data_IF_808677701487
#
_entry.id   IF_808677701487
#
_cell.length_a   1.000
_cell.length_b   1.000
_cell.length_c   1.000
_cell.angle_alpha   90.00
_cell.angle_beta   90.00
_cell.angle_gamma   90.00
#
_symmetry.space_group_name_H-M   'P 1'
#
loop_
_entity.id
_entity.type
_entity.pdbx_description
1 polymer ?
#
# COMPACT_ATOMS: atom_id res chain seq x y z
N UNK A 1 20.91 -16.52 -3.87
CA UNK A 1 19.59 -16.46 -2.39
C UNK A 1 19.82 -14.98 -2.34
N UNK A 2 20.62 -14.72 -1.54
CA UNK A 2 21.29 -13.83 -0.54
C UNK A 2 20.49 -11.94 -1.08
N UNK A 3 21.37 -11.92 -2.01
CA UNK A 3 20.48 -10.43 -2.59
C UNK A 3 19.24 -10.91 -3.21
N UNK A 4 18.25 -12.21 -3.04
CA UNK A 4 16.46 -11.85 -2.81
C UNK A 4 16.35 -11.13 -1.80
N UNK A 5 17.07 -12.18 -0.59
CA UNK A 5 16.42 -11.61 0.84
C UNK A 5 16.56 -10.55 0.96
N UNK A 6 18.36 -10.13 0.83
CA UNK A 6 18.03 -8.50 1.16
C UNK A 6 17.64 -7.66 0.41
N UNK A 7 16.86 -8.00 -0.80
CA UNK A 7 15.63 -6.78 -1.34
C UNK A 7 14.36 -7.02 -0.74
N UNK A 8 14.41 -7.72 0.63
CA UNK A 8 13.18 -8.59 0.88
C UNK A 8 11.53 -9.48 0.25
N UNK A 9 12.59 -10.11 -0.38
CA UNK A 9 11.76 -11.40 -1.28
C UNK A 9 11.13 -12.11 -0.62
N UNK A 10 11.10 -11.96 0.52
CA UNK A 10 10.21 -12.40 1.57
C UNK A 10 9.14 -11.40 2.22
N UNK A 11 9.06 -10.37 1.78
CA UNK A 11 7.84 -9.64 1.71
C UNK A 11 7.00 -8.93 0.68
N UNK A 12 7.80 -9.14 -0.98
CA UNK A 12 7.20 -8.38 -1.91
C UNK A 12 7.22 -10.02 -2.67
N UNK A 13 7.91 -10.62 -2.76
CA UNK A 13 7.63 -11.87 -3.63
C UNK A 13 7.51 -13.47 -3.02
N UNK A 14 6.62 -13.41 -1.87
CA UNK A 14 6.74 -14.62 -0.97
C UNK A 14 6.31 -15.77 -1.25
N UNK A 15 5.83 -16.14 -2.33
CA UNK A 15 5.43 -16.89 -3.10
C UNK A 15 6.54 -17.80 -3.95
N UNK A 16 6.75 -16.76 -4.74
CA UNK A 16 8.06 -16.64 -5.90
C UNK A 16 9.74 -17.24 -4.68
N UNK A 17 10.12 -16.46 -3.61
CA UNK A 17 10.64 -17.06 -2.22
C UNK A 17 10.72 -17.97 -1.91
N UNK A 18 9.47 -18.50 -1.49
CA UNK A 18 9.31 -19.68 -1.09
C UNK A 18 9.40 -20.95 -1.96
N UNK A 19 8.76 -20.59 -3.68
CA UNK A 19 9.33 -21.72 -4.63
C UNK A 19 10.92 -22.07 -4.50
N UNK A 20 11.34 -21.11 -4.77
CA UNK A 20 12.56 -21.15 -4.92
C UNK A 20 13.59 -21.42 -3.48
N UNK A 21 13.38 -21.40 -2.00
CA UNK A 21 13.77 -22.34 -0.88
C UNK A 21 13.59 -23.79 -1.33
N UNK A 22 12.24 -24.06 -1.67
CA UNK A 22 11.98 -25.29 -1.96
C UNK A 22 13.01 -25.88 -2.82
N UNK A 23 13.19 -25.35 -4.25
CA UNK A 23 13.64 -26.30 -5.02
C UNK A 23 14.94 -26.27 -4.93
N UNK A 24 15.36 -25.27 -3.75
CA UNK A 24 16.83 -25.62 -3.44
C UNK A 24 17.12 -26.71 -2.42
N UNK A 25 16.06 -26.66 -0.86
CA UNK A 25 15.85 -28.23 -0.14
C UNK A 25 15.71 -29.42 -1.17
N UNK A 26 15.24 -29.02 -1.87
CA UNK A 26 14.93 -30.54 -2.74
C UNK A 26 16.42 -30.94 -4.33
N UNK A 27 17.09 -29.70 -4.14
CA UNK A 27 18.45 -30.00 -5.17
C UNK A 27 19.35 -30.85 -4.03
N UNK A 28 19.55 -30.13 -2.78
CA UNK A 28 20.35 -30.07 -1.41
C UNK A 28 19.90 -32.04 -1.47
N UNK A 29 18.67 -32.06 -0.85
CA UNK A 29 18.24 -33.36 -0.81
C UNK A 29 18.58 -34.99 -1.66
N UNK A 30 18.73 -34.30 -2.59
CA UNK A 30 19.29 -34.99 -3.86
C UNK A 30 20.51 -34.99 -3.84
N UNK A 31 21.64 -34.56 -3.27
CA UNK A 31 22.66 -34.42 -2.81
C UNK A 31 23.35 -35.14 -2.01
N UNK A 32 22.41 -35.45 -0.70
CA UNK A 32 22.72 -36.24 0.36
C UNK A 32 22.09 -37.71 -0.16
N UNK A 33 21.16 -37.77 -1.01
CA UNK A 33 20.71 -38.95 -1.41
C UNK A 33 21.70 -39.64 -2.47
N UNK A 34 22.47 -39.03 -3.10
CA UNK A 34 23.88 -39.20 -3.79
C UNK A 34 24.71 -39.81 -2.98
N UNK A 35 24.95 -39.21 -1.50
CA UNK A 35 26.42 -39.18 -0.55
C UNK A 35 25.94 -40.81 -0.52
N UNK A 36 24.78 -41.11 0.13
CA UNK A 36 24.58 -42.37 0.62
C UNK A 36 24.47 -44.01 -0.43
N UNK A 37 24.80 -43.29 -1.77
CA UNK A 37 25.20 -44.17 -2.73
C UNK A 37 26.64 -44.92 -2.88
N UNK A 38 26.86 -45.82 -3.30
CA UNK A 38 28.50 -46.59 -3.59
C UNK A 38 28.86 -46.00 -4.61
N UNK A 39 27.69 -46.11 -5.58
CA UNK A 39 27.97 -45.83 -7.37
C UNK A 39 27.41 -44.06 -7.02
N UNK A 40 27.97 -43.31 -7.08
CA UNK A 40 27.08 -41.79 -7.01
C UNK A 40 26.93 -41.41 -8.17
N UNK A 41 26.03 -40.42 -8.70
CA UNK A 41 25.39 -39.76 -9.77
C UNK A 41 25.07 -38.68 -9.39
N UNK A 42 25.77 -37.28 -9.86
CA UNK A 42 25.22 -36.04 -9.57
C UNK A 42 24.32 -35.24 -10.20
N UNK A 43 24.26 -35.72 -11.43
CA UNK A 43 24.14 -35.00 -12.53
C UNK A 43 22.50 -34.48 -12.64
N UNK A 44 21.54 -35.12 -11.90
CA UNK A 44 20.28 -34.87 -11.61
C UNK A 44 20.67 -33.58 -10.22
N UNK A 45 21.23 -33.60 -9.17
CA UNK A 45 21.41 -32.81 -8.52
C UNK A 45 22.06 -31.61 -9.26
N UNK A 46 23.25 -31.29 -9.56
CA UNK A 46 23.39 -30.36 -10.37
C UNK A 46 22.61 -29.84 -11.44
N UNK A 47 21.99 -30.19 -12.22
CA UNK A 47 20.16 -29.47 -13.01
C UNK A 47 19.50 -28.70 -12.07
N UNK A 48 18.97 -29.61 -10.80
CA UNK A 48 18.16 -29.08 -10.15
C UNK A 48 18.93 -27.75 -9.40
N UNK A 49 20.51 -27.89 -8.67
CA UNK A 49 20.99 -26.61 -8.17
C UNK A 49 21.48 -25.86 -9.53
N UNK A 50 21.30 -25.78 -10.43
CA UNK A 50 21.74 -24.38 -11.61
C UNK A 50 20.04 -24.06 -12.15
N UNK A 51 19.54 -24.73 -11.79
CA UNK A 51 17.62 -24.51 -12.09
C UNK A 51 17.68 -23.25 -11.01
N UNK A 52 17.65 -24.27 -9.89
CA UNK A 52 17.45 -23.02 -8.41
C UNK A 52 18.23 -21.78 -8.31
N UNK A 53 19.60 -21.88 -8.91
CA UNK A 53 20.15 -20.34 -8.93
C UNK A 53 19.10 -19.59 -10.08
N UNK A 54 19.39 -20.27 -11.21
CA UNK A 54 18.58 -18.91 -12.24
C UNK A 54 17.10 -18.40 -11.60
N UNK A 55 16.64 -19.59 -11.37
CA UNK A 55 15.17 -19.02 -10.60
C UNK A 55 15.64 -18.32 -9.51
N UNK A 56 16.29 -18.25 -8.41
CA UNK A 56 17.05 -17.49 -7.76
C UNK A 56 17.79 -15.92 -8.13
N UNK A 57 18.10 -15.61 -9.25
CA UNK A 57 18.26 -14.56 -9.70
C UNK A 57 17.04 -13.84 -10.81
N UNK A 58 16.19 -14.86 -11.32
CA UNK A 58 15.14 -13.83 -11.49
C UNK A 58 14.08 -13.78 -10.70
N UNK A 59 13.79 -14.40 -9.09
CA UNK A 59 13.38 -14.06 -8.22
C UNK A 59 14.35 -12.30 -7.51
N UNK A 60 15.30 -11.81 -7.64
CA UNK A 60 15.92 -10.84 -7.11
C UNK A 60 15.11 -10.04 -8.21
N UNK A 61 15.16 -10.11 -9.35
CA UNK A 61 14.78 -9.02 -10.62
C UNK A 61 13.08 -8.93 -10.16
N UNK A 62 12.38 -9.57 -9.95
CA UNK A 62 11.15 -9.44 -9.61
C UNK A 62 10.83 -8.81 -8.25
N UNK A 63 11.47 -9.02 -6.99
CA UNK A 63 11.25 -8.39 -6.11
C UNK A 63 11.77 -7.14 -6.05
N UNK A 64 12.78 -6.48 -6.67
CA UNK A 64 12.61 -5.15 -7.15
C UNK A 64 12.04 -4.51 -7.89
N UNK A 65 11.60 -5.08 -8.76
CA UNK A 65 10.16 -4.82 -9.40
C UNK A 65 8.90 -4.19 -8.61
N UNK A 66 9.08 -5.60 -8.19
CA UNK A 66 7.74 -5.49 -7.48
C UNK A 66 7.61 -4.51 -6.02
N UNK A 67 8.85 -4.61 -5.26
CA UNK A 67 9.04 -3.38 -4.23
C UNK A 67 8.67 -2.15 -4.92
N UNK A 68 9.65 -1.82 -6.52
CA UNK A 68 9.36 -0.17 -6.76
C UNK A 68 7.57 -0.14 -7.43
N UNK A 69 7.26 -0.64 -7.42
CA UNK A 69 5.78 -1.05 -7.85
C UNK A 69 4.94 -0.97 -7.02
N UNK A 70 4.91 -1.14 -5.76
CA UNK A 70 3.97 -0.96 -4.39
C UNK A 70 4.61 0.51 -4.10
N UNK A 71 5.80 0.93 -4.11
CA UNK A 71 6.26 2.21 -3.52
C UNK A 71 5.56 3.16 -4.51
N UNK A 72 5.67 2.77 -5.86
CA UNK A 72 5.09 3.72 -6.91
C UNK A 72 3.05 4.17 -6.94
N UNK A 73 3.16 2.62 -6.32
CA UNK A 73 1.31 2.58 -5.63
C UNK A 73 1.37 3.65 -4.55
N UNK A 74 1.92 3.55 -3.52
CA UNK A 74 1.51 4.13 -2.34
C UNK A 74 1.78 5.69 -2.22
N UNK A 75 2.87 6.05 -3.27
CA UNK A 75 2.90 7.56 -3.35
C UNK A 75 1.57 8.11 -4.11
N UNK A 76 1.31 7.16 -4.73
CA UNK A 76 0.04 7.62 -6.05
C UNK A 76 -0.99 8.08 -5.26
N UNK A 77 -1.12 7.07 -4.20
CA UNK A 77 -2.20 6.83 -2.97
C UNK A 77 -2.60 8.04 -1.98
N UNK A 78 -1.09 8.23 -2.08
CA UNK A 78 -0.97 9.45 -0.83
C UNK A 78 -1.24 10.96 -1.32
N UNK A 79 -0.85 10.44 -2.76
CA UNK A 79 -1.34 12.07 -3.59
C UNK A 79 -2.83 12.41 -4.43
N UNK A 80 -3.47 11.02 -4.48
CA UNK A 80 -4.62 11.07 -4.03
C UNK A 80 -5.41 11.19 -2.70
N UNK A 81 -5.22 10.71 -1.92
CA UNK A 81 -5.31 11.20 -0.62
C UNK A 81 -5.30 12.91 -0.23
N UNK A 82 -4.55 13.13 -0.44
CA UNK A 82 -4.23 14.37 -0.37
C UNK A 82 -5.05 15.66 -0.71
N UNK A 83 -5.38 15.57 -2.41
CA UNK A 83 -6.34 15.98 -3.33
C UNK A 83 -7.94 16.00 -2.65
N UNK A 84 -8.38 14.82 -2.09
CA UNK A 84 -9.42 14.41 -1.89
C UNK A 84 -9.44 15.29 -0.49
N UNK A 85 -8.55 15.32 0.75
CA UNK A 85 -8.67 16.21 1.43
C UNK A 85 -8.77 17.81 1.69
N UNK A 86 -7.85 17.87 0.48
CA UNK A 86 -7.77 19.20 -0.14
C UNK A 86 -9.10 20.14 -0.65
N UNK A 87 -9.60 19.01 -1.27
CA UNK A 87 -10.80 19.36 -1.58
C UNK A 87 -12.23 19.60 -0.48
N UNK A 88 -12.19 18.74 0.30
CA UNK A 88 -12.98 18.52 1.88
C UNK A 88 -12.80 19.80 2.68
N UNK A 89 -11.78 20.53 2.53
CA UNK A 89 -11.07 21.61 3.30
C UNK A 89 -11.61 22.77 2.43
N UNK A 90 -11.16 23.14 1.18
CA UNK A 90 -11.69 23.62 0.30
C UNK A 90 -13.32 24.48 0.82
N UNK A 91 -14.75 22.94 0.83
CA UNK A 91 -15.75 23.01 0.75
C UNK A 91 -16.07 23.13 1.94
N UNK A 92 -15.86 23.47 2.76
CA UNK A 92 -15.98 23.38 4.53
C UNK A 92 -15.66 24.93 4.82
N UNK A 93 -14.78 25.81 3.92
CA UNK A 93 -14.15 26.82 3.67
C UNK A 93 -15.29 27.86 3.17
N UNK A 94 -15.68 27.19 1.93
CA UNK A 94 -16.78 27.86 1.31
C UNK A 94 -17.62 27.89 1.99
N UNK A 95 -18.63 26.86 3.16
CA UNK A 95 -19.17 26.72 3.08
C UNK A 95 -20.35 27.64 4.96
N UNK A 96 -21.53 27.99 3.99
CA UNK A 96 -22.31 29.00 4.41
C UNK A 96 -22.58 29.29 5.94
N UNK A 97 -21.91 30.16 6.91
CA UNK A 97 -22.46 30.17 7.97
C UNK A 97 -23.95 31.00 8.44
N UNK A 98 -24.71 30.09 9.12
CA UNK A 98 -25.96 30.42 9.60
C UNK A 98 -26.17 30.18 10.96
N UNK A 99 -27.11 30.17 12.00
CA UNK A 99 -27.53 29.60 12.93
C UNK A 99 -27.90 28.55 13.04
N UNK A 100 -28.37 27.76 12.29
CA UNK A 100 -28.98 26.59 12.25
C UNK A 100 -27.78 25.62 11.88
N UNK A 101 -26.36 25.75 10.60
CA UNK A 101 -25.11 24.91 10.43
C UNK A 101 -24.06 25.07 10.94
N UNK A 102 -24.37 26.46 12.09
CA UNK A 102 -22.42 26.18 12.28
C UNK A 102 -21.99 25.50 13.38
N UNK A 103 -22.91 24.51 13.85
CA UNK A 103 -22.39 23.35 14.77
C UNK A 103 -21.93 22.65 13.71
N UNK A 104 -22.41 22.26 12.86
CA UNK A 104 -22.27 20.96 11.87
C UNK A 104 -21.00 21.49 10.57
N UNK A 105 -20.59 22.63 10.61
CA UNK A 105 -19.55 23.65 9.68
C UNK A 105 -18.61 22.92 10.73
N UNK A 106 -18.68 23.28 12.21
CA UNK A 106 -17.74 23.51 12.98
C UNK A 106 -16.93 21.95 13.07
N UNK A 107 -18.03 20.75 13.32
CA UNK A 107 -17.87 19.44 13.48
C UNK A 107 -16.65 18.72 12.00
N UNK A 108 -17.85 19.27 11.02
CA UNK A 108 -16.91 18.98 9.78
C UNK A 108 -15.41 19.38 9.98
N UNK A 109 -15.32 20.53 10.01
CA UNK A 109 -14.03 21.45 10.06
C UNK A 109 -13.10 20.49 10.98
N UNK A 110 -13.35 19.78 12.08
CA UNK A 110 -12.82 19.06 13.13
C UNK A 110 -12.44 17.99 12.47
N UNK A 111 -13.30 17.64 11.28
CA UNK A 111 -13.13 16.21 10.85
C UNK A 111 -11.82 16.03 9.89
N UNK A 112 -12.24 16.97 8.89
CA UNK A 112 -11.23 17.65 7.77
C UNK A 112 -9.60 18.00 8.81
N UNK A 113 -9.88 18.56 9.67
CA UNK A 113 -8.41 18.53 10.67
C UNK A 113 -7.74 17.25 10.71
N UNK A 114 -8.89 16.25 11.27
CA UNK A 114 -8.32 15.28 11.72
C UNK A 114 -7.61 13.89 10.22
N UNK A 115 -8.41 14.28 9.27
CA UNK A 115 -7.81 13.49 8.31
C UNK A 115 -6.68 14.20 7.88
N UNK A 116 -6.19 15.97 7.81
CA UNK A 116 -4.86 16.18 7.48
C UNK A 116 -4.55 15.49 8.60
N UNK A 117 -4.30 15.49 9.82
CA UNK A 117 -3.30 15.02 10.44
C UNK A 117 -3.15 13.62 10.20
N UNK A 118 -4.22 12.43 10.27
CA UNK A 118 -3.58 11.36 9.51
C UNK A 118 -2.68 11.10 8.25
N UNK A 119 -3.08 12.09 7.61
CA UNK A 119 -2.57 12.19 6.04
C UNK A 119 -0.91 12.27 6.01
N UNK A 120 -0.58 12.96 7.61
CA UNK A 120 0.80 13.27 7.69
C UNK A 120 1.84 12.04 8.15
N UNK A 121 0.91 10.65 8.37
CA UNK A 121 1.25 9.72 9.03
C UNK A 121 1.48 8.54 7.72
N UNK A 122 1.23 8.76 7.04
CA UNK A 122 1.51 7.88 5.37
C UNK A 122 2.69 8.45 4.68
N UNK A 123 3.68 9.35 5.25
CA UNK A 123 5.06 9.51 4.58
C UNK A 123 5.67 8.52 5.53
N UNK A 124 5.81 8.64 6.52
CA UNK A 124 6.65 7.69 7.76
C UNK A 124 6.61 5.81 7.02
N UNK A 125 5.28 5.62 6.38
CA UNK A 125 4.98 4.23 6.10
C UNK A 125 5.85 4.40 4.62
N UNK A 126 5.72 5.03 3.90
CA UNK A 126 6.34 4.75 2.79
C UNK A 126 8.16 5.11 2.73
N UNK A 127 8.51 5.65 3.43
CA UNK A 127 10.05 5.90 4.17
C UNK A 127 10.33 4.73 4.25
N UNK A 128 9.65 4.11 5.68
CA UNK A 128 10.21 2.93 5.86
C UNK A 128 10.13 1.56 5.29
N UNK A 129 9.40 1.65 3.92
CA UNK A 129 9.22 0.43 3.36
C UNK A 129 8.00 -0.35 3.42
N UNK A 130 7.30 0.12 4.02
CA UNK A 130 5.52 -0.44 4.26
C UNK A 130 4.61 0.06 3.20
N UNK A 131 4.85 -0.14 2.58
CA UNK A 131 4.19 0.30 0.73
C UNK A 131 2.83 -0.46 1.58
N UNK A 132 2.43 -1.60 1.70
CA UNK A 132 1.07 -1.77 1.73
C UNK A 132 0.14 -1.42 2.72
N UNK A 133 0.65 -1.16 4.34
CA UNK A 133 -0.15 -0.35 4.89
C UNK A 133 -0.16 1.26 4.85
N UNK A 134 0.97 1.88 3.89
CA UNK A 134 1.01 3.17 3.43
C UNK A 134 -0.25 3.28 2.35
N UNK A 135 -0.47 2.50 1.31
CA UNK A 135 -1.32 2.11 0.32
C UNK A 135 -2.54 2.23 1.05
N UNK A 136 -3.10 1.15 2.15
CA UNK A 136 -4.07 0.84 2.60
C UNK A 136 -5.04 2.28 3.89
N UNK A 137 -3.66 2.83 4.05
CA UNK A 137 -4.03 3.99 5.08
C UNK A 137 -4.52 5.24 4.18
N UNK A 138 -3.68 5.73 3.28
CA UNK A 138 -3.89 6.65 2.29
C UNK A 138 -5.38 6.37 1.90
N UNK A 139 -5.88 4.98 0.82
CA UNK A 139 -6.86 5.15 0.32
C UNK A 139 -8.30 5.18 1.23
N UNK A 140 -8.25 4.81 2.84
CA UNK A 140 -9.17 4.88 3.85
C UNK A 140 -8.98 6.37 4.07
N UNK A 141 -8.04 6.78 4.26
CA UNK A 141 -8.37 9.06 4.23
C UNK A 141 -9.12 9.49 3.12
N UNK A 142 -8.48 8.51 1.38
CA UNK A 142 -8.96 9.48 0.37
C UNK A 142 -10.52 9.53 0.76
N UNK A 143 -11.53 7.61 0.54
CA UNK A 143 -12.43 7.76 1.06
C UNK A 143 -13.33 8.10 2.18
N UNK A 144 -12.86 8.74 3.30
CA UNK A 144 -13.22 9.80 4.37
C UNK A 144 -13.36 10.88 3.77
N UNK A 145 -12.52 11.47 2.80
CA UNK A 145 -12.49 12.46 2.76
C UNK A 145 -13.25 12.80 1.57
N UNK A 146 -13.65 12.02 0.92
CA UNK A 146 -14.29 12.05 -0.42
C UNK A 146 -15.89 11.95 0.42
N UNK A 147 -16.30 10.43 1.37
CA UNK A 147 -17.51 10.94 2.22
C UNK A 147 -17.60 12.17 2.97
N UNK A 148 -16.87 12.94 3.19
CA UNK A 148 -16.50 14.06 4.20
C UNK A 148 -17.35 15.50 3.22
N UNK A 149 -16.95 15.29 1.56
CA UNK A 149 -16.99 16.43 1.08
C UNK A 149 -18.36 16.34 0.61
N UNK A 150 -19.11 14.77 0.47
CA UNK A 150 -20.50 14.99 -0.25
C UNK A 150 -21.23 15.28 1.28
N UNK A 151 -20.70 15.01 2.00
CA UNK A 151 -21.69 15.50 3.17
C UNK A 151 -21.52 16.84 3.23
N UNK A 152 -20.95 17.49 3.26
CA UNK A 152 -20.62 18.76 3.82
C UNK A 152 -21.14 19.95 2.22
N UNK A 153 -21.19 18.88 0.89
CA UNK A 153 -22.24 19.48 -0.14
C UNK A 153 -23.47 19.72 0.41
N UNK A 154 -24.14 18.27 1.23
CA UNK A 154 -25.33 17.82 1.34
C UNK A 154 -25.64 18.99 1.95
N UNK A 155 -24.68 19.23 2.98
CA UNK A 155 -25.40 20.55 4.49
C UNK A 155 -25.51 21.68 3.10
N UNK A 156 -24.53 22.37 2.56
CA UNK A 156 -24.84 23.46 2.09
C UNK A 156 -25.93 23.84 1.11
N UNK A 157 -26.21 22.57 0.35
CA UNK A 157 -27.75 22.50 -0.40
C UNK A 157 -28.79 22.85 0.21
N UNK A 158 -28.67 21.91 1.62
CA UNK A 158 -29.64 22.29 2.82
C UNK A 158 -29.87 24.25 3.45
N UNK A 159 -28.37 24.26 3.17
CA UNK A 159 -28.66 25.88 3.33
C UNK A 159 -29.19 26.85 2.48
N UNK A 160 -28.52 26.64 1.08
CA UNK A 160 -29.47 27.15 0.09
C UNK A 160 -31.05 27.35 0.51
N UNK A 161 -31.53 26.06 0.14
CA UNK A 161 -32.82 26.09 0.31
C UNK A 161 -33.30 26.87 1.22
N UNK A 162 -33.20 26.61 2.50
CA UNK A 162 -33.50 27.44 3.80
C UNK A 162 -33.26 28.91 3.80
N UNK A 163 -32.52 29.61 3.30
CA UNK A 163 -32.43 30.56 2.67
C UNK A 163 -32.98 31.33 1.36
N UNK A 164 -33.39 30.11 0.82
CA UNK A 164 -34.30 30.81 -0.55
C UNK A 164 -35.55 30.75 0.08
N UNK A 165 -36.06 30.38 1.53
CA UNK A 165 -37.53 30.49 1.75
C UNK A 165 -37.58 31.22 2.65
N UNK A 166 -36.56 32.18 3.26
CA UNK A 166 -36.70 33.25 4.18
C UNK A 166 -36.76 34.57 2.96
N UNK A 167 -36.64 34.36 2.29
CA UNK A 167 -36.99 36.06 1.19
C UNK A 167 -38.67 35.37 0.94
#
# INVERSE_FOLDING_TARGET
MDAAVTEGAANYAAEDFAKVEGALVAALEEVKTQDGKMLKNYDKAKQMLAQAKADSEALQAKTVAEKQRLMDQAVADLAAAGTAVATASELVANAPKGKGSAADIMAMKADVSGLEAALTEVQPLIDGGDYAAASEKALAIKDKATALSDEINGVMEKLAALQGKQK
#
